data_IF_346799235761
#
_entry.id   IF_346799235761
#
_cell.length_a   1.000
_cell.length_b   1.000
_cell.length_c   1.000
_cell.angle_alpha   90.00
_cell.angle_beta   90.00
_cell.angle_gamma   90.00
#
_symmetry.space_group_name_H-M   'P 1'
#
loop_
_entity.id
_entity.type
_entity.pdbx_description
1 polymer ?
#
# COMPACT_ATOMS: atom_id res chain seq x y z
N UNK A 1 21.54 14.81 -10.01
CA UNK A 1 21.42 13.07 -9.57
C UNK A 1 20.84 12.08 -10.22
N UNK A 2 21.06 10.74 -10.27
CA UNK A 2 20.97 10.18 -11.09
C UNK A 2 19.27 9.75 -10.17
N UNK A 3 18.24 9.77 -11.24
CA UNK A 3 17.17 9.51 -10.47
C UNK A 3 16.69 7.66 -10.93
N UNK A 4 16.86 7.27 -9.99
CA UNK A 4 17.47 5.64 -10.56
C UNK A 4 15.86 4.92 -10.64
N UNK A 5 15.07 5.30 -11.61
CA UNK A 5 13.74 5.38 -11.88
C UNK A 5 13.43 3.63 -11.78
N UNK A 6 14.44 2.66 -11.38
CA UNK A 6 13.99 0.96 -11.20
C UNK A 6 14.45 0.54 -10.25
N UNK A 7 13.22 -0.35 -9.10
CA UNK A 7 13.84 -0.71 -7.92
C UNK A 7 13.94 -2.11 -8.34
N UNK A 8 14.98 -3.07 -8.09
CA UNK A 8 14.81 -4.73 -8.02
C UNK A 8 14.60 -5.17 -6.66
N UNK A 9 13.55 -5.72 -6.57
CA UNK A 9 13.93 -6.72 -5.27
C UNK A 9 13.79 -8.66 -5.11
N UNK A 10 14.77 -8.64 -4.61
CA UNK A 10 14.89 -9.59 -4.91
C UNK A 10 14.43 -10.52 -3.53
N UNK A 11 13.19 -11.67 -3.51
CA UNK A 11 12.77 -12.61 -2.66
C UNK A 11 12.39 -13.85 -2.40
N UNK A 12 12.90 -14.54 -1.68
CA UNK A 12 13.12 -15.87 -1.74
C UNK A 12 11.91 -16.55 -1.37
N UNK A 13 11.15 -17.56 -2.08
CA UNK A 13 10.08 -18.17 -0.71
C UNK A 13 9.84 -17.80 0.10
N UNK A 14 8.89 -17.59 1.06
CA UNK A 14 8.22 -16.95 2.22
C UNK A 14 9.11 -15.43 2.76
N UNK A 15 9.64 -14.94 2.02
CA UNK A 15 10.48 -13.50 2.46
C UNK A 15 9.14 -12.26 1.77
N UNK A 16 8.46 -13.04 1.56
CA UNK A 16 7.39 -11.73 2.29
C UNK A 16 6.72 -10.81 0.63
N UNK A 17 7.43 -11.41 -0.22
CA UNK A 17 7.02 -10.48 -1.49
C UNK A 17 6.00 -9.96 -1.97
N UNK A 18 5.01 -10.31 -1.50
CA UNK A 18 3.47 -10.18 -1.96
C UNK A 18 3.23 -9.03 -0.93
N UNK A 19 3.91 -9.35 0.28
CA UNK A 19 3.84 -7.96 1.10
C UNK A 19 4.34 -6.66 0.79
N UNK A 20 6.07 -6.66 0.12
CA UNK A 20 6.28 -5.80 -0.26
C UNK A 20 5.88 -4.99 -1.36
N UNK A 21 5.13 -5.90 -2.60
CA UNK A 21 4.42 -4.81 -3.80
C UNK A 21 3.46 -4.51 -3.28
N UNK A 22 2.38 -4.92 -2.26
CA UNK A 22 1.44 -4.44 -1.96
C UNK A 22 1.49 -3.29 -1.23
N UNK A 23 2.52 -3.34 -0.24
CA UNK A 23 3.30 -1.52 0.24
C UNK A 23 3.74 -0.64 -0.48
N UNK A 24 4.59 -1.21 -1.68
CA UNK A 24 4.96 -0.13 -2.69
C UNK A 24 4.19 0.57 -3.82
N UNK A 25 3.33 -0.43 -4.05
CA UNK A 25 1.62 0.12 -4.56
C UNK A 25 0.68 1.27 -4.12
N UNK A 26 0.60 0.92 -2.58
CA UNK A 26 -0.19 1.90 -1.29
C UNK A 26 0.92 3.13 -1.32
N UNK A 27 2.17 2.90 -1.42
CA UNK A 27 2.72 4.21 -1.12
C UNK A 27 2.69 5.02 -2.23
N UNK A 28 2.92 4.33 -3.29
CA UNK A 28 2.88 5.46 -4.93
C UNK A 28 1.43 6.33 -4.82
N UNK A 29 0.29 5.46 -4.11
CA UNK A 29 -1.22 5.76 -4.34
C UNK A 29 -0.94 7.00 -3.11
N UNK A 30 -0.57 6.60 -1.98
CA UNK A 30 -1.03 7.79 -0.77
C UNK A 30 0.65 9.02 -0.68
N UNK A 31 1.28 8.55 -1.82
CA UNK A 31 2.02 9.88 -1.72
C UNK A 31 1.15 11.05 -2.30
N UNK A 32 0.73 10.75 -3.48
CA UNK A 32 -0.53 11.61 -4.13
C UNK A 32 -1.46 12.34 -3.16
N UNK A 33 -1.74 13.82 -3.12
CA UNK A 33 -3.69 14.16 -2.79
C UNK A 33 -4.59 13.61 -3.54
N UNK A 34 -4.44 13.32 -4.78
CA UNK A 34 -5.36 12.86 -5.52
C UNK A 34 -5.41 11.28 -5.41
N UNK A 35 -7.08 11.31 -5.13
CA UNK A 35 -6.98 9.81 -4.70
C UNK A 35 -7.97 9.29 -6.39
N UNK A 36 -7.57 9.68 -7.29
CA UNK A 36 -7.32 9.08 -8.83
C UNK A 36 -6.24 8.84 -8.91
N UNK A 37 -5.27 8.80 -8.82
CA UNK A 37 -3.83 8.61 -9.01
C UNK A 37 -3.56 7.37 -8.96
N UNK A 38 -4.23 6.00 -8.97
CA UNK A 38 -4.00 4.40 -8.85
C UNK A 38 -4.18 4.66 -10.14
N UNK A 39 -5.07 5.43 -10.96
CA UNK A 39 -5.05 5.10 -12.19
C UNK A 39 -3.76 4.81 -13.05
N UNK A 40 -2.77 5.95 -12.51
CA UNK A 40 -1.69 6.40 -13.31
C UNK A 40 -0.61 4.84 -12.95
N UNK A 41 -0.97 4.04 -12.00
CA UNK A 41 0.11 2.97 -11.38
C UNK A 41 -0.55 1.79 -12.05
N UNK A 42 0.76 1.48 -12.93
CA UNK A 42 0.55 -0.54 -13.58
C UNK A 42 1.09 -1.38 -12.86
N UNK A 43 0.17 -2.56 -12.25
CA UNK A 43 0.97 -3.64 -11.41
C UNK A 43 0.30 -4.90 -12.48
N UNK A 44 1.53 -5.65 -12.88
CA UNK A 44 1.80 -6.33 -13.70
C UNK A 44 1.77 -7.76 -12.45
N UNK A 45 1.45 -8.94 -13.42
CA UNK A 45 1.61 -10.12 -12.43
C UNK A 45 1.33 -11.54 -13.81
N UNK A 46 2.10 -12.49 -13.30
CA UNK A 46 2.14 -13.21 -14.63
C UNK A 46 0.64 -14.23 -14.31
N UNK A 47 -0.42 -14.14 -13.83
CA UNK A 47 -2.16 -15.07 -13.86
C UNK A 47 -2.77 -13.43 -13.30
N UNK A 48 -4.36 -14.00 -13.82
CA UNK A 48 -5.04 -12.91 -13.75
C UNK A 48 -5.44 -13.45 -11.89
N UNK A 49 -5.07 -14.56 -11.41
CA UNK A 49 -5.31 -15.18 -9.60
C UNK A 49 -4.47 -14.13 -8.85
N UNK A 50 -3.35 -14.09 -9.69
CA UNK A 50 -2.26 -13.22 -8.80
C UNK A 50 -2.24 -11.56 -8.92
N UNK A 51 -3.23 -11.25 -10.51
CA UNK A 51 -3.44 -9.91 -9.74
C UNK A 51 -4.46 -9.38 -9.04
N UNK A 52 -5.82 -10.60 -9.41
CA UNK A 52 -6.78 -10.41 -8.45
C UNK A 52 -6.93 -10.43 -6.53
N UNK A 53 -5.97 -11.51 -6.44
CA UNK A 53 -5.45 -11.26 -4.98
C UNK A 53 -4.60 -10.27 -4.63
N UNK A 54 -3.19 -9.46 -5.31
CA UNK A 54 -3.12 -8.13 -5.15
C UNK A 54 -3.81 -7.14 -5.52
N UNK A 55 -4.94 -7.20 -6.00
CA UNK A 55 -5.97 -6.20 -5.79
C UNK A 55 -6.89 -6.17 -4.51
N UNK A 56 -7.39 -7.20 -4.31
CA UNK A 56 -7.92 -7.49 -2.60
C UNK A 56 -7.11 -7.11 -1.63
N UNK A 57 -5.93 -7.48 -2.04
CA UNK A 57 -4.72 -7.23 -0.55
C UNK A 57 -4.77 -5.32 -0.48
N UNK A 58 -4.64 -4.99 -1.81
CA UNK A 58 -4.39 -3.90 -2.01
C UNK A 58 -5.83 -2.53 -1.29
N UNK A 59 -6.92 -2.87 -1.82
CA UNK A 59 -7.80 -2.43 -1.06
C UNK A 59 -8.28 -2.82 0.45
N UNK A 60 -8.06 -3.68 0.70
CA UNK A 60 -8.17 -4.60 2.23
C UNK A 60 -7.22 -3.23 2.91
N UNK A 61 -5.44 -3.65 2.24
CA UNK A 61 -5.45 -2.23 3.18
C UNK A 61 -5.14 -0.79 2.90
N UNK A 62 -5.83 -0.22 2.00
CA UNK A 62 -6.59 1.18 1.99
C UNK A 62 -7.70 1.25 2.99
N UNK A 63 -8.53 0.43 2.92
CA UNK A 63 -9.64 0.31 3.70
C UNK A 63 -9.10 0.29 5.57
N UNK A 64 -8.39 -0.54 5.59
CA UNK A 64 -7.75 -0.41 7.09
C UNK A 64 -6.76 0.56 7.38
N UNK A 65 -6.43 1.40 6.50
CA UNK A 65 -5.86 2.88 7.19
C UNK A 65 -6.90 3.81 7.17
N UNK A 66 -7.91 3.78 6.39
CA UNK A 66 -9.06 4.58 6.36
C UNK A 66 -10.14 4.42 7.73
N UNK A 67 -9.82 3.13 7.90
CA UNK A 67 -10.97 3.24 8.96
C UNK A 67 -10.45 1.97 9.85
N UNK A 68 -9.46 2.70 11.27
CA UNK A 68 -8.88 1.58 11.74
C UNK A 68 -9.90 1.72 13.37
N UNK A 69 -11.07 2.34 13.61
CA UNK A 69 -12.29 1.83 14.66
C UNK A 69 -13.17 0.55 13.97
N UNK A 70 -12.73 0.23 12.69
CA UNK A 70 -13.71 -1.11 12.62
C UNK A 70 -12.76 -2.35 12.57
N UNK A 71 -11.27 -2.41 12.90
CA UNK A 71 -10.40 -3.33 12.60
C UNK A 71 -10.56 -4.26 13.89
N UNK A 72 -10.08 -5.53 13.78
CA UNK A 72 -9.91 -6.59 14.55
C UNK A 72 -8.23 -6.49 15.17
N UNK A 73 -8.09 -7.01 16.53
CA UNK A 73 -6.44 -6.95 16.80
C UNK A 73 -5.83 -7.28 16.06
N UNK A 74 -6.07 -8.46 14.79
CA UNK A 74 -4.84 -8.71 13.98
C UNK A 74 -4.77 -7.56 13.01
N UNK A 75 -5.95 -6.93 12.39
CA UNK A 75 -5.92 -5.71 11.33
C UNK A 75 -5.53 -5.13 11.92
N UNK A 76 -5.76 -4.65 13.00
CA UNK A 76 -5.11 -3.15 13.68
C UNK A 76 -3.47 -3.37 14.03
N UNK A 77 -2.69 -4.88 14.26
CA UNK A 77 -1.48 -5.33 13.91
C UNK A 77 -1.12 -4.96 12.58
N UNK A 78 -1.74 -5.43 11.42
CA UNK A 78 -1.04 -5.16 10.44
C UNK A 78 -0.85 -4.00 9.87
N UNK A 79 -2.05 -3.08 10.48
CA UNK A 79 -2.14 -1.41 9.85
C UNK A 79 -0.99 -0.85 10.76
N UNK A 80 -0.49 -1.31 12.04
CA UNK A 80 0.43 -0.08 12.73
C UNK A 80 1.68 -0.76 12.07
N UNK A 81 2.14 -1.68 11.27
CA UNK A 81 3.07 -2.65 10.46
C UNK A 81 3.47 -1.78 9.10
N UNK A 82 2.55 -1.80 8.38
CA UNK A 82 2.24 -1.09 7.42
C UNK A 82 2.21 0.58 7.24
N UNK A 83 1.78 1.25 8.42
CA UNK A 83 1.59 2.92 8.66
C UNK A 83 2.84 3.37 8.91
N UNK A 84 3.97 2.47 10.07
CA UNK A 84 5.46 2.58 10.32
C UNK A 84 6.14 2.85 8.80
N UNK A 85 5.78 1.79 8.12
CA UNK A 85 6.87 1.81 7.06
C UNK A 85 6.62 2.77 5.98
N UNK A 86 5.07 3.25 5.56
CA UNK A 86 5.07 4.32 4.96
C UNK A 86 5.22 5.92 5.56
N UNK A 87 5.35 5.75 7.13
CA UNK A 87 5.50 7.00 7.50
C UNK A 87 7.13 7.01 7.55
N UNK A 88 8.26 5.92 7.62
CA UNK A 88 9.25 6.21 7.19
C UNK A 88 9.65 6.34 5.67
N UNK A 89 9.19 6.14 4.45
CA UNK A 89 9.12 6.32 3.55
C UNK A 89 8.77 7.37 2.79
N UNK A 90 7.73 8.17 3.48
CA UNK A 90 7.18 9.03 2.99
C UNK A 90 7.12 10.68 3.31
N UNK A 91 7.74 10.06 4.79
CA UNK A 91 7.58 11.61 6.00
C UNK A 91 6.28 11.82 6.06
N UNK A 92 5.10 11.59 5.66
CA UNK A 92 3.84 11.66 5.79
C UNK A 92 3.10 11.21 7.46
N UNK A 93 2.31 12.46 7.95
CA UNK A 93 1.88 11.75 9.59
C UNK A 93 0.87 10.50 9.49
N UNK A 94 0.98 10.20 10.50
CA UNK A 94 -0.35 9.56 10.51
C UNK A 94 -1.70 9.17 9.35
N UNK A 95 -2.00 10.67 10.38
CA UNK A 95 -3.19 11.16 9.73
C UNK A 95 -3.51 11.90 9.20
N UNK A 96 -2.21 12.34 8.11
CA UNK A 96 -2.25 12.43 6.68
C UNK A 96 -2.24 11.32 5.94
N UNK A 97 -2.01 10.04 6.25
CA UNK A 97 -2.15 9.03 5.41
C UNK A 97 -3.22 8.24 6.04
N UNK A 98 -3.97 8.31 6.95
CA UNK A 98 -5.26 8.37 7.02
C UNK A 98 -6.28 9.08 5.74
N UNK A 99 -6.25 10.20 6.15
CA UNK A 99 -7.51 10.97 5.98
C UNK A 99 -7.39 10.80 4.18
N UNK A 100 -6.08 10.61 3.71
CA UNK A 100 -5.75 10.23 2.23
C UNK A 100 -6.49 8.96 1.62
N UNK A 101 -6.48 7.88 2.84
CA UNK A 101 -6.67 7.20 2.46
C UNK A 101 -8.52 6.80 2.31
N UNK A 102 -8.92 7.95 3.28
CA UNK A 102 -10.39 7.98 3.33
C UNK A 102 -10.89 8.23 1.94
N UNK A 103 -10.51 9.54 1.38
CA UNK A 103 -10.69 9.74 0.23
C UNK A 103 -10.99 8.92 -1.11
N UNK A 104 -10.58 7.86 -0.81
CA UNK A 104 -10.43 6.71 -1.84
C UNK A 104 -12.03 5.85 -2.08
N UNK A 105 -12.59 5.65 -0.85
CA UNK A 105 -14.02 5.61 -0.13
C UNK A 105 -15.09 6.49 -0.32
N UNK A 106 -14.75 7.50 -0.57
CA UNK A 106 -15.55 8.74 -0.95
C UNK A 106 -16.57 8.84 -2.06
#
# INVERSE_FOLDING_TARGET
>A
MQHQNFKIYSSSAGSGKTYTLTREYIKLTLLQEDPHYFRHILAITFTNDAANEMKARIVEALRNLAFPALLTDREAQKRQVLLQSLREETGLSPQKLQKRAEKYFS
#
